data_IF_069303812063
#
_entry.id   IF_069303812063
#
_cell.length_a   1.000
_cell.length_b   1.000
_cell.length_c   1.000
_cell.angle_alpha   90.00
_cell.angle_beta   90.00
_cell.angle_gamma   90.00
#
_symmetry.space_group_name_H-M   'P 1'
#
loop_
_entity.id
_entity.type
_entity.pdbx_description
1 polymer ?
#
# COMPACT_ATOMS: atom_id res chain seq x y z
N UNK A 1 4.97 8.17 -30.94
CA UNK A 1 5.85 8.43 -29.86
C UNK A 1 6.33 7.25 -28.96
N UNK A 2 7.62 7.86 -28.79
CA UNK A 2 8.40 6.78 -27.86
C UNK A 2 7.73 6.19 -26.77
N UNK A 3 7.67 5.25 -26.35
CA UNK A 3 7.23 4.46 -25.36
C UNK A 3 7.90 5.38 -24.43
N UNK A 4 7.05 6.27 -23.51
CA UNK A 4 7.17 6.62 -22.49
C UNK A 4 8.24 5.60 -21.33
N UNK A 5 9.19 6.11 -20.83
CA UNK A 5 10.60 5.34 -20.65
C UNK A 5 9.60 4.88 -18.91
N UNK A 6 8.65 5.89 -18.76
CA UNK A 6 8.53 5.88 -17.29
C UNK A 6 7.24 4.49 -17.18
N UNK A 7 7.09 4.36 -18.43
CA UNK A 7 5.75 3.31 -18.41
C UNK A 7 6.39 2.36 -18.74
N UNK A 8 7.61 2.32 -18.68
CA UNK A 8 8.37 1.04 -18.55
C UNK A 8 8.77 0.33 -17.45
N UNK A 9 9.47 1.35 -16.95
CA UNK A 9 8.99 0.71 -15.40
C UNK A 9 8.16 0.77 -14.67
N UNK A 10 7.11 1.71 -14.52
CA UNK A 10 6.16 1.48 -13.84
C UNK A 10 4.74 1.12 -14.52
N UNK A 11 4.06 0.18 -14.23
CA UNK A 11 3.29 -0.88 -14.47
C UNK A 11 2.04 0.06 -14.61
N UNK A 12 0.75 -0.16 -15.46
CA UNK A 12 0.12 0.97 -15.48
C UNK A 12 -0.67 0.86 -14.66
N UNK A 13 -1.83 1.51 -13.75
CA UNK A 13 -2.40 1.27 -13.17
C UNK A 13 -3.51 0.49 -14.14
N UNK A 14 -4.03 -0.49 -12.88
CA UNK A 14 -5.88 -1.20 -13.49
C UNK A 14 -6.49 -0.51 -13.51
N UNK A 15 -7.45 -0.24 -14.37
CA UNK A 15 -9.03 0.34 -14.27
C UNK A 15 -9.51 0.28 -12.69
N UNK A 16 -10.77 1.36 -12.56
CA UNK A 16 -10.85 1.79 -10.93
C UNK A 16 -11.28 0.49 -10.70
N UNK A 17 -12.45 -0.29 -11.53
CA UNK A 17 -13.12 -1.51 -11.12
C UNK A 17 -12.41 -2.58 -10.43
N UNK A 18 -11.13 -2.93 -11.19
CA UNK A 18 -10.02 -3.79 -10.73
C UNK A 18 -9.94 -3.63 -9.04
N UNK A 19 -10.26 -2.23 -8.15
CA UNK A 19 -9.84 -2.13 -7.05
C UNK A 19 -11.29 -2.51 -6.25
N UNK A 20 -11.77 -2.52 -6.73
CA UNK A 20 -13.27 -2.22 -5.93
C UNK A 20 -14.04 -3.39 -5.74
N UNK A 21 -15.12 -3.48 -4.71
CA UNK A 21 -15.53 -4.90 -4.44
C UNK A 21 -15.00 -6.25 -3.61
N UNK A 22 -15.17 -7.07 -4.21
CA UNK A 22 -14.24 -8.46 -3.54
C UNK A 22 -13.15 -8.61 -3.92
N UNK A 23 -12.44 -7.65 -4.82
CA UNK A 23 -11.32 -7.83 -5.80
C UNK A 23 -10.44 -7.99 -4.96
N UNK A 24 -9.16 -8.82 -5.06
CA UNK A 24 -7.94 -9.25 -4.95
C UNK A 24 -6.86 -8.61 -4.93
N UNK A 25 -5.61 -7.62 -4.72
CA UNK A 25 -4.96 -7.19 -5.21
C UNK A 25 -3.44 -7.44 -4.14
N UNK A 26 -2.58 -7.70 -4.90
CA UNK A 26 -1.07 -7.28 -4.44
C UNK A 26 -0.49 -5.97 -4.94
N UNK A 27 -0.18 -5.25 -3.46
CA UNK A 27 0.12 -3.79 -3.55
C UNK A 27 1.42 -3.67 -3.33
N UNK A 28 2.48 -3.01 -3.76
CA UNK A 28 4.03 -3.29 -3.61
C UNK A 28 4.17 -1.43 -3.82
N UNK A 29 4.69 -0.79 -1.96
CA UNK A 29 4.92 0.61 -1.85
C UNK A 29 6.10 0.87 -1.66
N UNK A 30 7.14 0.51 -2.85
CA UNK A 30 8.55 1.23 -3.15
C UNK A 30 8.55 2.64 -1.73
N UNK A 31 9.85 2.71 -1.13
CA UNK A 31 10.52 3.97 -0.73
C UNK A 31 11.15 4.62 -1.31
N UNK A 32 10.53 6.31 -1.40
CA UNK A 32 11.09 6.98 -2.06
C UNK A 32 12.95 6.53 -2.26
N UNK A 33 13.36 6.65 -3.20
CA UNK A 33 14.60 6.58 -3.57
C UNK A 33 15.55 5.09 -3.18
N UNK A 34 14.25 4.36 -2.84
CA UNK A 34 14.63 2.98 -2.02
C UNK A 34 15.68 3.18 -0.92
N UNK A 35 15.30 4.60 -0.09
CA UNK A 35 15.86 4.57 1.23
C UNK A 35 15.74 3.39 2.48
N UNK A 36 16.22 3.13 3.32
CA UNK A 36 16.58 2.15 4.08
C UNK A 36 16.61 2.74 5.36
N UNK A 37 16.71 2.06 6.76
CA UNK A 37 16.60 1.99 8.09
C UNK A 37 15.33 2.71 8.50
N UNK A 38 14.52 2.59 8.12
CA UNK A 38 13.36 3.00 8.65
C UNK A 38 12.37 1.69 9.01
N UNK A 39 13.12 0.65 8.49
CA UNK A 39 12.09 -0.92 9.09
C UNK A 39 13.36 -0.86 10.67
N UNK A 40 12.06 -1.36 11.70
CA UNK A 40 12.44 -1.77 12.18
C UNK A 40 10.85 -2.04 13.01
N UNK A 41 10.78 -2.68 14.56
CA UNK A 41 10.06 -3.04 15.70
C UNK A 41 8.87 -1.79 15.95
N UNK A 42 9.52 -0.80 15.84
CA UNK A 42 8.37 0.21 16.53
C UNK A 42 7.54 1.01 14.36
N UNK A 43 8.47 0.67 14.02
CA UNK A 43 7.54 0.49 12.47
C UNK A 43 6.77 -0.32 12.42
N UNK A 44 7.21 -1.53 12.10
CA UNK A 44 6.22 -2.71 12.27
C UNK A 44 4.65 -2.45 12.78
N UNK A 45 4.91 -2.42 14.09
CA UNK A 45 4.02 -2.31 15.51
C UNK A 45 2.82 -1.36 14.34
N UNK A 46 3.58 -0.23 14.36
CA UNK A 46 2.85 0.86 13.65
C UNK A 46 1.63 0.66 12.61
N UNK A 47 2.89 0.09 11.84
CA UNK A 47 2.10 -0.49 10.45
C UNK A 47 1.06 -1.33 10.34
N UNK A 48 1.21 -2.20 11.88
CA UNK A 48 0.25 -3.54 11.71
C UNK A 48 -1.00 -2.49 12.21
N UNK A 49 -0.71 -1.63 13.06
CA UNK A 49 -2.56 -1.01 13.65
C UNK A 49 -2.67 -0.13 12.57
N UNK A 50 -2.07 0.35 12.14
CA UNK A 50 -2.62 1.25 11.15
C UNK A 50 -3.57 0.31 9.97
N UNK A 51 -2.75 -0.70 9.27
CA UNK A 51 -3.32 -1.68 8.72
C UNK A 51 -4.67 -2.43 9.01
N UNK A 52 -4.56 -2.71 10.87
CA UNK A 52 -5.77 -3.02 10.93
C UNK A 52 -7.10 -2.17 10.66
N UNK A 53 -6.38 -1.17 11.31
CA UNK A 53 -7.49 0.17 11.58
C UNK A 53 -8.01 0.58 10.30
N UNK A 54 -7.19 0.22 8.90
CA UNK A 54 -7.63 0.62 7.58
C UNK A 54 -8.36 -0.31 7.16
N UNK A 55 -8.08 -1.55 7.07
CA UNK A 55 -8.61 -2.92 7.17
C UNK A 55 -10.86 -2.23 7.75
N UNK A 56 -10.76 -2.06 8.86
CA UNK A 56 -11.82 -1.92 9.34
C UNK A 56 -12.98 -0.87 8.97
N UNK A 57 -12.15 0.32 8.44
CA UNK A 57 -12.46 1.02 8.13
C UNK A 57 -12.83 1.63 6.66
N UNK A 58 -12.60 0.66 5.78
CA UNK A 58 -12.28 0.62 4.45
C UNK A 58 -13.44 -0.72 4.00
N UNK A 59 -13.36 -1.60 4.70
CA UNK A 59 -13.92 -2.53 4.41
C UNK A 59 -13.05 -3.89 3.52
N UNK A 60 -11.54 -3.58 4.43
CA UNK A 60 -10.78 -4.77 3.64
C UNK A 60 -10.28 -5.70 4.94
N UNK A 61 -9.83 -6.29 4.31
CA UNK A 61 -8.84 -7.78 4.92
C UNK A 61 -7.22 -7.73 4.17
N UNK A 62 -6.48 -8.08 5.22
CA UNK A 62 -5.48 -7.97 4.59
C UNK A 62 -4.69 -9.41 5.17
N UNK A 63 -4.68 -10.33 4.16
CA UNK A 63 -4.17 -11.63 4.70
C UNK A 63 -2.83 -11.72 4.62
N UNK A 64 -2.22 -11.07 3.87
CA UNK A 64 -0.25 -11.61 4.19
C UNK A 64 0.20 -10.01 3.84
N UNK A 65 1.66 -9.52 4.48
CA UNK A 65 1.80 -8.47 4.08
C UNK A 65 3.64 -8.64 4.38
N UNK A 66 4.18 -7.93 4.03
CA UNK A 66 5.82 -8.05 4.08
C UNK A 66 6.74 -6.95 4.19
N UNK A 67 7.23 -6.37 4.97
CA UNK A 67 7.84 -5.40 5.40
C UNK A 67 9.25 -5.82 4.51
N UNK A 68 10.12 -4.85 3.63
CA UNK A 68 11.22 -4.91 3.28
C UNK A 68 11.84 -4.47 3.55
N UNK A 69 13.30 -4.16 3.05
CA UNK A 69 13.95 -2.56 3.52
C UNK A 69 13.76 -1.77 2.65
N UNK A 70 13.52 -1.92 1.60
CA UNK A 70 13.42 -0.41 0.73
C UNK A 70 11.87 -0.28 0.50
N UNK A 71 11.37 -1.23 0.81
CA UNK A 71 9.56 -1.43 0.01
C UNK A 71 8.55 -2.20 1.12
N UNK A 72 7.50 -2.38 0.86
CA UNK A 72 6.76 -3.15 1.39
C UNK A 72 5.46 -3.50 0.50
N UNK A 73 5.25 -4.97 0.72
CA UNK A 73 3.89 -5.72 0.18
C UNK A 73 2.81 -5.31 1.02
N UNK A 74 1.56 -5.73 0.35
CA UNK A 74 0.36 -6.16 1.18
C UNK A 74 -0.55 -6.69 0.10
N UNK A 75 -1.10 -6.99 0.63
CA UNK A 75 -2.87 -8.14 -0.30
C UNK A 75 -3.99 -7.46 0.82
N UNK A 76 -4.65 -6.78 -0.43
CA UNK A 76 -5.93 -6.47 0.16
C UNK A 76 -7.19 -7.69 -0.48
N UNK A 77 -7.88 -7.71 0.35
CA UNK A 77 -9.07 -8.20 -0.22
C UNK A 77 -10.25 -7.14 0.12
N UNK A 78 -11.12 -7.28 -0.84
CA UNK A 78 -11.96 -6.26 -0.35
C UNK A 78 -13.64 -7.60 0.07
N UNK A 79 -14.47 -6.95 1.23
CA UNK A 79 -15.42 -7.35 1.75
C UNK A 79 -16.71 -6.63 1.85
N UNK A 80 -16.74 -5.56 0.54
CA UNK A 80 -17.89 -5.09 0.94
C UNK A 80 -17.86 -4.63 -0.83
N UNK A 81 -19.29 -4.67 -1.28
CA UNK A 81 -19.16 -4.11 -2.49
C UNK A 81 -18.95 -2.65 -2.78
N UNK A 82 -18.81 -1.75 -1.66
CA UNK A 82 -17.96 -0.51 -1.55
C UNK A 82 -16.36 -0.20 -1.38
N UNK A 83 -16.21 -1.43 -0.80
CA UNK A 83 -14.80 -1.03 -0.55
C UNK A 83 -13.94 -1.07 -1.97
N UNK A 84 -13.32 -0.06 -1.44
CA UNK A 84 -12.10 0.55 -2.54
C UNK A 84 -10.63 0.23 -1.94
N UNK A 85 -9.75 -0.14 -2.68
CA UNK A 85 -8.54 -0.45 -2.37
C UNK A 85 -7.77 0.90 -2.39
N UNK A 86 -7.75 1.73 -3.64
CA UNK A 86 -7.37 2.89 -3.31
C UNK A 86 -7.02 3.63 -2.84
N UNK A 87 -8.28 4.19 -1.82
CA UNK A 87 -8.63 4.56 -0.80
C UNK A 87 -7.87 3.87 0.48
N UNK A 88 -8.37 2.94 0.70
CA UNK A 88 -7.52 1.98 1.92
C UNK A 88 -5.95 2.51 2.02
N UNK A 89 -5.59 1.91 0.56
CA UNK A 89 -3.76 2.38 0.30
C UNK A 89 -3.64 3.73 0.59
N UNK A 90 -3.84 4.85 0.30
CA UNK A 90 -3.88 6.28 0.31
C UNK A 90 -4.03 6.84 1.63
N UNK A 91 -5.07 6.20 2.19
CA UNK A 91 -5.26 6.37 3.79
C UNK A 91 -4.43 5.42 4.92
N UNK A 92 -3.22 4.52 4.43
CA UNK A 92 -2.54 4.35 5.05
C UNK A 92 -0.85 5.03 4.66
N UNK A 93 -0.91 4.66 3.76
CA UNK A 93 0.38 5.96 2.97
C UNK A 93 0.24 6.83 3.82
N UNK A 94 -0.71 7.92 4.00
CA UNK A 94 -1.07 9.33 4.86
C UNK A 94 -0.79 8.93 6.39
N UNK A 95 -1.07 8.01 6.72
CA UNK A 95 -0.83 7.95 8.10
C UNK A 95 0.33 7.32 8.41
N UNK A 96 0.77 6.72 7.73
CA UNK A 96 2.84 6.08 7.74
C UNK A 96 3.36 7.32 7.52
N UNK A 97 3.01 8.56 7.12
CA UNK A 97 4.11 9.22 6.73
C UNK A 97 5.14 9.75 8.26
N UNK A 98 4.19 9.83 9.61
CA UNK A 98 4.83 10.52 10.77
C UNK A 98 6.00 9.56 10.76
N UNK A 99 5.38 8.31 10.95
CA UNK A 99 6.22 7.29 11.29
C UNK A 99 7.52 6.62 10.35
N UNK A 100 7.36 7.29 9.15
CA UNK A 100 8.29 6.49 8.16
C UNK A 100 9.45 7.88 7.94
N UNK A 101 9.04 9.12 8.32
CA UNK A 101 10.19 10.20 8.92
C UNK A 101 11.21 10.34 9.10
N UNK A 102 12.32 10.29 8.26
CA UNK A 102 12.20 11.12 6.79
C UNK A 102 12.01 10.77 5.85
N UNK A 103 12.14 9.54 5.22
CA UNK A 103 11.74 8.42 4.67
C UNK A 103 9.81 8.75 4.13
N UNK A 104 10.06 8.57 2.83
CA UNK A 104 8.92 8.67 2.22
C UNK A 104 8.57 7.89 1.10
N UNK A 105 7.62 7.34 0.86
CA UNK A 105 6.75 6.59 -0.09
C UNK A 105 7.12 7.17 -1.41
#
# INVERSE_FOLDING_TARGET
MEPNLNRAFYLPRLPREHYQGDAVVHWTLPISHRRQGWLDERFHAAFRELMLHTAAREGLLCPTYCLMPDHLHLVWMGLRLDSDQRNGTAFLRTHLKPILAPQRF
#
